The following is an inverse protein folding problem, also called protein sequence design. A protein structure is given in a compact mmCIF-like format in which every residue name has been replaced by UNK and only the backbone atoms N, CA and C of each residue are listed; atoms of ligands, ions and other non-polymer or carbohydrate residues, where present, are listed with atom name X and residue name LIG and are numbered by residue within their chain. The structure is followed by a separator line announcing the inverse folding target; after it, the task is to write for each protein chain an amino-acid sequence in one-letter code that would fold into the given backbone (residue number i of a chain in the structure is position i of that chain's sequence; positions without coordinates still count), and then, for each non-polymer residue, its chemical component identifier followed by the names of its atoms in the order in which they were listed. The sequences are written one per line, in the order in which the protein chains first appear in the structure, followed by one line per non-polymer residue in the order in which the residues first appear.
data_IF_489562076266
#
_entry.id   IF_489562076266
#
_cell.length_a   1.000
_cell.length_b   1.000
_cell.length_c   1.000
_cell.angle_alpha   90.00
_cell.angle_beta   90.00
_cell.angle_gamma   90.00
#
_symmetry.space_group_name_H-M   'P 1'
#
loop_
_entity.id
_entity.type
_entity.pdbx_description
1 polymer ?
#
# COMPACT_ATOMS: atom_id res chain seq x y z
N UNK A 1 -19.50 -19.08 5.58
CA UNK A 1 -19.34 -18.23 4.52
C UNK A 1 -20.06 -18.66 3.90
N UNK A 2 -21.33 -18.04 2.99
CA UNK A 2 -22.37 -17.79 2.27
C UNK A 2 -21.78 -18.27 0.66
N UNK A 3 -21.68 -19.12 -0.25
CA UNK A 3 -20.92 -19.23 -1.41
C UNK A 3 -21.48 -18.09 -2.14
N UNK A 4 -21.24 -17.42 -3.14
CA UNK A 4 -21.71 -16.94 -3.76
C UNK A 4 -21.80 -14.90 -3.85
N UNK A 5 -21.33 -14.57 -2.65
CA UNK A 5 -21.76 -12.86 -2.51
C UNK A 5 -20.32 -12.81 -2.74
N UNK A 6 -20.01 -12.05 -4.20
CA UNK A 6 -19.28 -11.13 -4.42
C UNK A 6 -18.58 -10.19 -3.58
N UNK A 7 -17.15 -10.38 -2.95
CA UNK A 7 -16.50 -9.30 -2.30
C UNK A 7 -16.69 -8.01 -2.49
N UNK A 8 -17.73 -7.40 -1.74
CA UNK A 8 -18.17 -5.97 -2.03
C UNK A 8 -17.12 -4.76 -2.28
N UNK A 9 -16.05 -5.25 -1.29
CA UNK A 9 -14.56 -4.16 -1.44
C UNK A 9 -14.34 -4.21 -2.81
N UNK A 10 -14.29 -5.52 -4.17
CA UNK A 10 -13.72 -5.34 -4.63
C UNK A 10 -14.39 -5.11 -6.08
N UNK A 11 -15.80 -4.48 -5.35
CA UNK A 11 -16.72 -3.33 -6.28
C UNK A 11 -15.78 -1.83 -6.90
N UNK A 12 -16.21 -1.27 -7.62
CA UNK A 12 -16.74 0.11 -7.77
C UNK A 12 -17.84 0.72 -8.65
N UNK A 13 -18.14 1.46 -8.65
CA UNK A 13 -19.71 2.27 -8.81
C UNK A 13 -19.18 3.33 -9.28
N UNK A 14 -18.77 4.11 -10.90
CA UNK A 14 -19.22 5.07 -11.47
C UNK A 14 -20.20 5.85 -12.04
N UNK A 15 -20.93 6.53 -12.29
CA UNK A 15 -21.44 7.32 -13.46
C UNK A 15 -20.51 8.64 -13.95
N UNK A 16 -21.03 8.78 -14.90
CA UNK A 16 -20.02 9.71 -16.31
C UNK A 16 -20.96 11.12 -15.88
N UNK A 17 -22.02 10.84 -16.22
CA UNK A 17 -22.94 12.39 -16.36
C UNK A 17 -23.04 13.21 -15.02
N UNK A 18 -21.95 13.21 -14.31
CA UNK A 18 -22.41 13.81 -12.81
C UNK A 18 -20.92 14.30 -12.50
N UNK A 19 -20.03 13.74 -13.67
CA UNK A 19 -18.57 14.25 -13.45
C UNK A 19 -17.97 15.68 -13.62
N UNK A 20 -18.75 16.18 -14.41
CA UNK A 20 -18.28 18.14 -14.89
C UNK A 20 -18.47 18.74 -13.15
N UNK A 21 -19.03 18.32 -11.99
CA UNK A 21 -19.21 19.13 -10.82
C UNK A 21 -20.17 18.54 -10.13
N UNK A 22 -18.73 18.04 -9.45
CA UNK A 22 -19.11 16.82 -7.95
C UNK A 22 -19.08 17.78 -6.36
N UNK A 23 -19.70 18.11 -6.05
CA UNK A 23 -19.52 19.62 -5.00
C UNK A 23 -20.60 18.51 -4.11
N UNK A 24 -19.84 18.87 -2.50
CA UNK A 24 -20.40 18.35 -1.33
C UNK A 24 -22.08 18.31 -0.97
N UNK A 25 -22.98 19.47 -1.95
CA UNK A 25 -24.30 19.52 -1.70
C UNK A 25 -25.01 18.27 -2.65
N UNK A 26 -24.23 18.26 -3.66
CA UNK A 26 -24.71 17.11 -4.97
C UNK A 26 -24.34 15.60 -4.51
N UNK A 27 -23.10 15.21 -3.96
CA UNK A 27 -22.49 14.39 -3.55
C UNK A 27 -23.24 13.29 -3.02
N UNK A 28 -24.20 13.48 -2.35
CA UNK A 28 -25.37 12.48 -1.48
C UNK A 28 -26.55 12.04 -2.44
N UNK A 29 -26.77 13.31 -3.52
CA UNK A 29 -27.86 12.86 -4.95
C UNK A 29 -27.23 11.50 -5.31
N UNK A 30 -25.70 12.17 -6.07
CA UNK A 30 -24.82 11.42 -6.66
C UNK A 30 -24.97 9.62 -6.28
N UNK A 31 -24.65 9.49 -5.05
CA UNK A 31 -24.70 8.73 -4.02
C UNK A 31 -25.96 7.78 -4.36
N UNK A 32 -26.91 8.23 -3.80
CA UNK A 32 -28.38 7.82 -3.90
C UNK A 32 -29.28 7.14 -5.57
N UNK A 33 -28.27 7.47 -6.50
CA UNK A 33 -28.63 7.02 -7.84
C UNK A 33 -29.11 5.53 -8.14
N UNK A 34 -29.93 5.24 -8.80
CA UNK A 34 -30.62 3.80 -9.01
C UNK A 34 -29.41 3.02 -9.59
N UNK A 35 -28.43 3.11 -10.43
CA UNK A 35 -27.35 2.28 -10.46
C UNK A 35 -26.12 2.00 -9.26
N UNK A 36 -26.23 2.94 -8.34
CA UNK A 36 -24.91 2.71 -7.21
C UNK A 36 -25.51 1.40 -6.56
N UNK A 37 -24.84 0.42 -6.67
CA UNK A 37 -24.85 -1.24 -6.18
C UNK A 37 -24.57 -0.86 -4.34
N UNK A 38 -24.10 0.15 -4.04
CA UNK A 38 -24.02 0.66 -2.53
C UNK A 38 -24.97 1.33 -1.64
N UNK A 39 -25.69 1.61 -2.81
CA UNK A 39 -26.79 2.71 -1.84
C UNK A 39 -28.43 1.59 -1.82
N UNK A 40 -28.81 1.57 -0.31
CA UNK A 40 -30.12 0.88 -0.02
C UNK A 40 -31.55 1.53 -0.29
N UNK A 41 -31.97 1.15 -1.04
CA UNK A 41 -33.38 1.95 -0.94
C UNK A 41 -34.44 1.91 0.25
N UNK A 42 -34.28 1.28 0.92
CA UNK A 42 -34.73 1.18 2.42
C UNK A 42 -34.81 2.16 3.22
N UNK A 43 -33.54 2.83 2.81
CA UNK A 43 -32.65 3.98 4.05
C UNK A 43 -33.72 4.97 4.43
N UNK A 44 -33.52 6.13 5.51
CA UNK A 44 -34.20 7.10 5.56
C UNK A 44 -34.00 7.99 4.64
N UNK A 45 -33.37 7.98 4.02
CA UNK A 45 -32.97 9.39 3.02
C UNK A 45 -34.08 8.91 1.72
N UNK A 46 -33.86 7.88 1.49
CA UNK A 46 -35.24 7.54 0.31
C UNK A 46 -36.64 7.92 0.81
N UNK A 47 -36.72 7.89 1.72
CA UNK A 47 -38.05 8.30 2.85
C UNK A 47 -37.98 9.77 2.76
N UNK A 48 -36.84 10.25 2.75
CA UNK A 48 -36.98 11.66 3.14
C UNK A 48 -36.94 12.54 1.75
N UNK A 49 -36.54 12.28 1.00
CA UNK A 49 -36.31 12.41 -0.28
C UNK A 49 -37.64 12.50 -1.08
N UNK A 50 -38.27 10.91 -1.17
CA UNK A 50 -39.60 10.73 -1.54
C UNK A 50 -40.66 11.51 -1.20
N UNK A 51 -40.47 12.25 0.23
CA UNK A 51 -41.28 13.16 0.93
C UNK A 51 -41.24 14.78 0.72
N UNK A 52 -39.92 14.81 0.36
CA UNK A 52 -39.19 16.01 0.10
C UNK A 52 -39.18 16.93 1.20
N UNK A 53 -38.98 15.68 2.59
CA UNK A 53 -38.26 16.43 3.86
C UNK A 53 -36.51 16.97 3.33
N UNK A 54 -36.84 18.35 4.88
CA UNK A 54 -35.10 19.00 5.20
C UNK A 54 -34.34 17.38 5.46
N UNK A 55 -33.17 17.49 5.64
CA UNK A 55 -32.68 16.58 5.74
C UNK A 55 -32.62 16.67 7.53
N UNK A 56 -32.69 17.71 7.85
CA UNK A 56 -32.01 17.41 9.23
C UNK A 56 -33.47 16.35 10.15
N UNK A 57 -34.46 16.05 9.25
CA UNK A 57 -35.53 15.27 9.79
C UNK A 57 -34.68 13.44 10.32
N UNK A 58 -33.56 13.57 9.54
CA UNK A 58 -33.36 12.09 9.79
C UNK A 58 -32.71 11.67 11.02
N UNK A 59 -32.25 12.72 12.30
CA UNK A 59 -31.97 12.76 13.28
C UNK A 59 -33.15 12.37 14.17
N UNK A 60 -34.54 12.43 13.54
CA UNK A 60 -35.65 12.03 14.32
C UNK A 60 -36.47 10.35 14.13
N UNK A 61 -35.72 10.08 12.78
CA UNK A 61 -35.92 8.62 12.72
C UNK A 61 -34.95 7.85 12.68
N UNK A 62 -35.04 7.08 13.07
CA UNK A 62 -34.61 5.81 13.66
C UNK A 62 -34.53 4.20 12.86
N UNK A 63 -33.34 4.07 12.09
CA UNK A 63 -32.88 3.28 10.82
C UNK A 63 -31.59 3.07 10.33
N UNK A 64 -31.78 2.88 9.28
CA UNK A 64 -30.15 2.95 8.09
C UNK A 64 -30.48 4.28 7.64
N UNK A 65 -29.47 5.15 7.44
CA UNK A 65 -28.89 6.53 6.93
C UNK A 65 -27.77 6.35 6.38
N UNK A 66 -27.49 7.50 5.69
CA UNK A 66 -26.44 7.84 4.97
C UNK A 66 -25.92 9.05 5.12
N UNK A 67 -24.92 9.55 5.57
CA UNK A 67 -24.05 10.93 5.91
C UNK A 67 -22.76 10.89 5.17
N UNK A 68 -22.91 12.36 4.82
CA UNK A 68 -21.47 12.81 4.18
C UNK A 68 -20.62 13.00 5.59
N UNK A 69 -19.54 12.11 6.09
CA UNK A 69 -18.59 12.31 7.02
C UNK A 69 -17.37 13.58 6.96
N UNK A 70 -17.05 13.63 5.25
CA UNK A 70 -16.14 14.39 4.95
C UNK A 70 -16.25 14.38 3.81
N UNK A 71 -15.56 15.97 3.23
CA UNK A 71 -15.60 15.93 2.26
C UNK A 71 -14.34 16.71 1.62
N UNK A 72 -13.42 16.55 0.69
CA UNK A 72 -12.41 17.27 0.22
C UNK A 72 -12.72 17.86 -1.14
N UNK A 73 -13.09 18.97 -1.24
CA UNK A 73 -13.06 19.04 -2.68
C UNK A 73 -11.61 19.41 -3.82
N UNK A 74 -11.54 18.88 -5.21
CA UNK A 74 -12.91 18.17 -5.74
C UNK A 74 -12.63 16.59 -5.87
N UNK A 75 -12.06 16.11 -5.07
CA UNK A 75 -11.15 15.32 -5.23
C UNK A 75 -12.07 13.46 -4.27
N UNK A 76 -12.37 13.98 -3.25
CA UNK A 76 -12.65 12.81 -2.16
C UNK A 76 -14.00 13.08 -1.18
N UNK A 77 -14.85 12.52 -1.37
CA UNK A 77 -16.02 12.40 -0.39
C UNK A 77 -15.88 11.21 0.24
N UNK A 78 -16.24 11.23 1.97
CA UNK A 78 -16.46 10.04 2.67
C UNK A 78 -17.96 10.03 2.84
N UNK A 79 -18.92 9.17 2.56
CA UNK A 79 -20.02 8.52 3.11
C UNK A 79 -20.00 7.76 4.03
N UNK A 80 -20.89 7.44 4.81
CA UNK A 80 -20.81 6.80 5.81
C UNK A 80 -22.65 5.99 5.90
N UNK A 81 -22.62 4.83 5.57
CA UNK A 81 -23.59 4.03 6.17
C UNK A 81 -23.71 3.62 8.01
N UNK A 82 -24.89 4.30 8.06
CA UNK A 82 -24.96 4.09 9.21
C UNK A 82 -26.71 3.66 10.38
N UNK A 83 -26.47 2.75 11.75
CA UNK A 83 -27.90 2.36 11.72
C UNK A 83 -27.89 3.54 12.61
N UNK A 84 -28.85 4.50 12.96
CA UNK A 84 -29.36 5.37 14.03
C UNK A 84 -30.49 4.53 14.98
N UNK A 85 -30.11 4.44 15.92
CA UNK A 85 -30.88 3.71 17.55
C UNK A 85 -31.79 5.28 17.80
N UNK A 86 -31.17 6.24 18.04
CA UNK A 86 -31.63 7.44 18.73
C UNK A 86 -31.01 8.59 18.44
N UNK A 87 -31.86 9.55 18.75
CA UNK A 87 -30.90 10.86 17.98
C UNK A 87 -29.34 10.92 18.73
N UNK A 88 -29.11 10.16 19.67
CA UNK A 88 -27.67 9.93 20.30
C UNK A 88 -27.06 8.90 19.74
N UNK A 89 -27.69 7.98 19.61
CA UNK A 89 -27.14 6.79 19.34
C UNK A 89 -26.63 6.05 17.81
N UNK A 90 -25.46 6.13 17.32
CA UNK A 90 -25.39 5.88 16.19
C UNK A 90 -24.40 4.86 15.95
N UNK A 91 -24.36 3.57 15.42
CA UNK A 91 -23.68 2.41 14.91
C UNK A 91 -23.04 2.46 13.24
N UNK A 92 -22.33 2.84 13.35
CA UNK A 92 -21.54 3.33 11.94
C UNK A 92 -20.90 1.37 11.03
N UNK A 93 -22.00 1.06 10.25
CA UNK A 93 -22.05 -0.04 9.48
C UNK A 93 -20.33 -0.05 8.71
N UNK A 94 -20.59 1.01 6.93
CA UNK A 94 -19.56 0.82 6.53
C UNK A 94 -19.65 2.31 6.00
N UNK A 95 -17.91 2.37 5.19
CA UNK A 95 -17.39 3.62 5.45
C UNK A 95 -17.58 3.63 3.71
N UNK A 96 -17.80 4.67 2.82
CA UNK A 96 -17.59 4.74 1.47
C UNK A 96 -16.90 5.66 0.89
N UNK A 97 -15.58 5.93 -0.35
CA UNK A 97 -15.32 6.82 -0.81
C UNK A 97 -15.57 7.01 -2.08
N UNK A 98 -15.91 8.25 -2.25
CA UNK A 98 -16.04 8.55 -3.74
C UNK A 98 -14.42 9.35 -3.97
N UNK A 99 -13.99 9.11 -4.87
CA UNK A 99 -13.16 9.58 -5.59
C UNK A 99 -13.05 10.01 -7.32
N UNK A 100 -12.86 10.98 -7.46
CA UNK A 100 -12.89 11.69 -8.19
C UNK A 100 -14.21 11.16 -9.49
N UNK A 101 -15.42 10.64 -8.57
CA UNK A 101 -16.57 10.89 -8.84
C UNK A 101 -16.70 8.63 -9.13
N UNK A 102 -15.31 8.12 -8.41
CA UNK A 102 -15.74 6.98 -8.50
C UNK A 102 -16.10 6.23 -6.82
N UNK A 103 -17.15 5.80 -6.49
CA UNK A 103 -17.59 4.95 -5.22
C UNK A 103 -16.56 3.84 -5.32
N UNK A 104 -16.14 3.96 -4.01
CA UNK A 104 -15.46 2.58 -3.67
C UNK A 104 -15.81 2.25 -1.83
N UNK A 105 -16.28 1.12 -1.93
CA UNK A 105 -16.31 0.74 -0.51
C UNK A 105 -15.21 0.42 0.28
N UNK A 106 -15.47 1.25 1.29
CA UNK A 106 -13.88 1.60 2.59
C UNK A 106 -13.39 0.11 3.21
N UNK A 107 -12.22 -0.43 3.28
CA UNK A 107 -12.08 -1.98 3.89
C UNK A 107 -12.01 -1.50 5.75
N UNK A 108 -12.73 -2.21 6.45
CA UNK A 108 -12.67 -1.89 8.09
C UNK A 108 -10.82 -2.91 8.57
N UNK A 109 -10.45 -1.73 9.65
CA UNK A 109 -9.14 -1.78 9.62
C UNK A 109 -8.36 -3.05 9.96
N UNK A 110 -9.23 -4.28 10.21
CA UNK A 110 -9.41 -5.64 10.73
C UNK A 110 -9.05 -5.98 9.72
N UNK A 111 -9.96 -6.15 8.69
CA UNK A 111 -9.29 -6.92 7.41
C UNK A 111 -8.12 -6.48 6.60
N UNK A 112 -8.19 -5.03 6.78
CA UNK A 112 -6.70 -4.79 5.61
C UNK A 112 -5.45 -5.36 7.34
N UNK A 113 -5.90 -5.03 8.23
CA UNK A 113 -4.36 -5.81 8.89
C UNK A 113 -3.93 -7.63 9.13
N UNK A 114 -5.61 -8.23 8.46
CA UNK A 114 -5.47 -9.18 8.36
C UNK A 114 -4.61 -9.54 7.00
N UNK A 115 -4.92 -8.77 6.13
CA UNK A 115 -4.43 -9.80 4.81
C UNK A 115 -2.95 -9.11 4.83
N UNK A 116 -2.55 -8.00 5.36
CA UNK A 116 -1.70 -7.64 5.25
C UNK A 116 -0.80 -8.46 6.15
N UNK A 117 -1.01 -9.01 7.68
CA UNK A 117 -0.83 -10.12 8.15
C UNK A 117 -0.10 -11.31 7.14
N UNK A 118 -1.50 -12.26 6.74
CA UNK A 118 -1.52 -13.20 5.83
C UNK A 118 -0.18 -13.34 4.86
N UNK A 119 -0.23 -12.09 4.06
CA UNK A 119 0.73 -11.81 3.20
C UNK A 119 2.87 -11.79 3.65
N UNK A 120 2.47 -11.42 4.88
CA UNK A 120 3.70 -11.20 5.42
C UNK A 120 4.08 -12.59 5.97
N UNK A 121 3.17 -13.64 6.36
CA UNK A 121 3.32 -14.78 6.97
C UNK A 121 3.82 -15.65 5.92
N UNK A 122 3.14 -15.36 4.66
CA UNK A 122 3.23 -16.04 3.44
C UNK A 122 4.34 -15.90 2.69
N UNK A 123 5.09 -14.59 2.61
CA UNK A 123 6.60 -14.30 2.13
C UNK A 123 7.49 -14.98 3.21
N UNK A 124 7.21 -14.98 4.67
CA UNK A 124 8.17 -15.55 5.49
C UNK A 124 7.95 -17.35 5.16
N UNK A 125 7.18 -18.03 5.13
CA UNK A 125 6.92 -19.26 4.66
C UNK A 125 7.49 -19.70 3.60
N UNK A 126 7.39 -19.00 2.48
CA UNK A 126 7.74 -19.28 1.26
C UNK A 126 9.42 -18.60 1.26
N UNK A 127 9.93 -18.18 1.79
CA UNK A 127 11.41 -17.63 2.36
C UNK A 127 11.95 -18.45 2.97
N UNK A 128 11.47 -19.26 4.51
CA UNK A 128 12.01 -20.10 5.18
C UNK A 128 11.51 -21.70 4.33
N UNK A 129 10.75 -21.77 3.55
CA UNK A 129 10.87 -23.00 2.74
C UNK A 129 12.00 -22.87 1.71
N UNK A 130 12.24 -22.28 0.82
CA UNK A 130 13.24 -21.98 -0.22
C UNK A 130 14.33 -22.24 0.96
N UNK A 131 15.12 -21.06 2.01
CA UNK A 131 16.21 -21.27 2.60
C UNK A 131 16.13 -22.82 3.29
N UNK A 132 15.38 -23.54 3.66
CA UNK A 132 15.25 -24.96 4.25
C UNK A 132 15.82 -25.88 2.91
N UNK A 133 14.88 -25.41 2.15
CA UNK A 133 15.68 -26.23 0.64
C UNK A 133 17.03 -26.20 0.63
N UNK A 134 18.09 -25.22 0.66
CA UNK A 134 19.47 -25.09 0.68
C UNK A 134 19.94 -25.46 1.86
N UNK A 135 19.40 -25.57 3.01
CA UNK A 135 20.24 -26.21 4.24
C UNK A 135 20.32 -27.79 4.50
N UNK A 136 21.51 -28.01 5.04
CA UNK A 136 22.25 -29.57 5.18
C UNK A 136 22.48 -30.07 6.08
N UNK A 137 22.80 -31.11 6.75
CA UNK A 137 23.28 -30.88 8.18
C UNK A 137 23.84 -32.93 8.43
N UNK A 138 24.74 -32.53 8.68
CA UNK A 138 25.28 -33.84 9.07
C UNK A 138 26.05 -34.21 10.23
N UNK A 139 25.95 -35.59 11.15
CA UNK A 139 26.44 -35.35 12.28
C UNK A 139 27.69 -35.11 12.87
N UNK A 140 28.95 -35.09 11.70
CA UNK A 140 29.96 -34.70 12.26
C UNK A 140 30.35 -33.56 11.50
N UNK A 141 29.81 -32.99 10.90
CA UNK A 141 29.83 -31.62 10.31
C UNK A 141 29.14 -30.42 10.76
N UNK A 142 28.18 -30.41 11.32
CA UNK A 142 27.33 -29.80 11.44
C UNK A 142 26.47 -29.32 10.48
N UNK A 143 25.99 -28.11 10.40
CA UNK A 143 24.92 -27.47 9.38
C UNK A 143 25.79 -26.87 8.41
N UNK A 144 25.56 -26.74 7.00
CA UNK A 144 25.75 -26.34 6.07
C UNK A 144 24.81 -25.73 5.23
N UNK A 145 25.31 -24.74 4.20
CA UNK A 145 24.45 -24.03 3.08
C UNK A 145 25.07 -24.99 1.91
N UNK A 146 23.89 -25.39 1.17
CA UNK A 146 24.26 -25.34 -0.98
C UNK A 146 23.40 -25.31 -1.65
N UNK A 147 23.85 -23.91 -2.14
CA UNK A 147 23.29 -23.31 -2.90
C UNK A 147 23.84 -23.67 -4.33
N UNK A 148 22.61 -24.77 -5.21
CA UNK A 148 23.13 -24.81 -6.24
C UNK A 148 23.60 -23.95 -7.39
N UNK A 149 24.95 -23.91 -7.45
CA UNK A 149 25.30 -23.50 -8.80
C UNK A 149 24.64 -23.21 -9.42
N UNK A 150 23.96 -21.74 -9.66
CA UNK A 150 23.51 -21.25 -11.13
C UNK A 150 24.99 -21.25 -12.04
N UNK A 151 24.91 -21.66 -12.98
CA UNK A 151 26.29 -22.01 -13.65
C UNK A 151 26.80 -20.42 -13.75
N UNK A 152 28.29 -20.00 -12.97
CA UNK A 152 28.18 -19.07 -13.44
C UNK A 152 29.06 -18.05 -14.77
N UNK A 153 28.20 -17.42 -15.04
CA UNK A 153 28.26 -16.50 -16.54
C UNK A 153 29.75 -16.16 -16.78
N UNK A 154 29.77 -17.22 -18.10
CA UNK A 154 31.13 -17.03 -18.50
C UNK A 154 31.22 -16.34 -19.18
N UNK A 155 32.25 -15.49 -18.29
CA UNK A 155 32.75 -13.93 -19.36
C UNK A 155 33.27 -13.93 -20.65
N UNK A 156 32.74 -13.08 -21.25
CA UNK A 156 32.72 -12.93 -22.67
C UNK A 156 32.44 -11.59 -23.01
N UNK A 157 33.45 -9.93 -22.74
CA UNK A 157 33.70 -9.18 -23.54
C UNK A 157 33.00 -8.05 -24.51
N UNK A 158 32.73 -6.79 -23.61
CA UNK A 158 32.97 -5.63 -24.17
C UNK A 158 32.01 -5.27 -25.79
N UNK A 159 31.05 -4.35 -24.92
CA UNK A 159 30.44 -3.18 -26.15
C UNK A 159 29.44 -2.47 -25.36
N UNK A 160 29.86 -1.10 -25.47
CA UNK A 160 28.73 -0.30 -24.63
C UNK A 160 27.98 0.09 -25.90
N UNK A 161 26.60 -0.22 -26.21
CA UNK A 161 25.18 0.00 -26.97
C UNK A 161 23.96 0.48 -26.05
N UNK A 162 23.50 2.04 -26.27
CA UNK A 162 22.71 2.63 -26.05
C UNK A 162 21.82 1.87 -25.71
N UNK A 163 20.55 2.49 -25.26
CA UNK A 163 19.25 2.75 -25.55
C UNK A 163 17.80 1.60 -24.31
N UNK A 164 17.60 2.24 -23.92
CA UNK A 164 15.69 2.03 -23.15
C UNK A 164 15.42 0.63 -22.87
N UNK A 165 15.12 0.67 -21.52
CA UNK A 165 13.74 0.34 -20.90
C UNK A 165 13.37 0.15 -19.66
N UNK A 166 13.19 0.83 -18.46
CA UNK A 166 12.72 0.19 -17.38
C UNK A 166 12.39 1.47 -16.66
N UNK A 167 10.94 2.03 -17.84
CA UNK A 167 9.71 2.94 -17.27
C UNK A 167 8.78 2.40 -16.75
N UNK A 168 8.57 1.00 -16.45
CA UNK A 168 7.16 0.41 -16.63
C UNK A 168 7.18 -0.84 -15.36
N UNK A 169 6.94 0.23 -14.10
CA UNK A 169 6.42 0.09 -12.40
C UNK A 169 6.14 0.77 -11.47
N UNK A 170 5.33 2.35 -12.31
CA UNK A 170 5.43 3.76 -11.06
C UNK A 170 4.60 4.44 -11.56
N UNK A 171 3.36 4.07 -12.54
CA UNK A 171 2.22 4.77 -13.01
C UNK A 171 1.46 4.76 -12.23
N UNK A 172 1.36 3.66 -10.53
CA UNK A 172 0.09 3.32 -9.97
C UNK A 172 0.06 4.91 -8.72
N UNK A 173 1.03 5.57 -8.66
CA UNK A 173 0.60 5.90 -7.47
C UNK A 173 0.40 7.79 -7.64
N UNK A 174 -0.60 8.31 -7.37
CA UNK A 174 -1.55 9.45 -7.42
C UNK A 174 -0.58 10.54 -6.88
N UNK A 175 -0.42 11.69 -7.75
CA UNK A 175 -0.28 12.60 -7.74
C UNK A 175 0.22 13.17 -6.16
N UNK A 176 -0.95 12.99 -5.06
CA UNK A 176 -0.84 13.03 -3.91
C UNK A 176 -0.36 12.32 -2.68
N UNK A 177 0.09 10.81 -3.63
CA UNK A 177 0.72 10.10 -2.82
C UNK A 177 2.34 10.16 -2.48
N UNK A 178 2.86 10.60 -3.99
CA UNK A 178 4.15 11.59 -4.47
C UNK A 178 4.24 12.70 -3.24
N UNK A 179 3.77 13.43 -2.91
CA UNK A 179 3.93 14.76 -2.41
C UNK A 179 4.06 14.54 -1.23
N UNK A 180 2.97 13.32 -0.33
CA UNK A 180 3.17 12.66 0.26
C UNK A 180 4.51 12.41 1.67
N UNK A 181 4.78 11.59 0.19
CA UNK A 181 6.46 10.54 0.51
C UNK A 181 7.25 11.07 0.32
N UNK A 182 7.75 12.14 -0.30
CA UNK A 182 8.31 13.52 -0.59
C UNK A 182 8.55 14.43 0.36
N UNK A 183 7.52 14.73 0.95
CA UNK A 183 7.63 15.31 2.36
C UNK A 183 8.56 14.65 3.71
N UNK A 184 7.83 13.67 3.49
CA UNK A 184 8.19 12.67 4.79
C UNK A 184 9.77 12.07 4.65
N UNK A 185 9.93 12.02 3.68
CA UNK A 185 11.75 11.87 2.84
C UNK A 185 12.57 12.43 3.20
N UNK A 186 11.37 13.64 2.74
CA UNK A 186 12.35 15.41 3.50
C UNK A 186 13.01 15.16 4.76
N UNK A 187 11.52 15.04 5.64
CA UNK A 187 11.88 14.75 7.02
C UNK A 187 12.71 13.99 7.57
N UNK A 188 13.15 13.07 6.73
CA UNK A 188 13.93 12.05 6.91
C UNK A 188 15.22 11.99 6.78
N UNK A 189 15.45 12.63 5.52
CA UNK A 189 16.65 13.20 5.12
C UNK A 189 16.87 14.28 5.91
N UNK A 190 16.14 15.06 6.90
CA UNK A 190 16.69 15.81 7.62
C UNK A 190 16.94 15.42 8.36
N UNK A 191 16.51 14.51 9.14
CA UNK A 191 16.61 13.99 10.47
C UNK A 191 18.03 12.72 10.78
N UNK A 192 18.37 12.72 9.43
CA UNK A 192 19.65 11.37 9.07
C UNK A 192 20.46 11.79 7.79
N UNK A 193 21.01 12.63 7.69
CA UNK A 193 21.86 13.06 6.80
C UNK A 193 22.72 11.94 6.26
N UNK A 194 22.84 11.33 5.31
CA UNK A 194 23.77 10.18 4.59
C UNK A 194 25.01 10.78 5.00
N UNK A 195 25.93 10.02 5.66
CA UNK A 195 27.32 10.45 5.44
C UNK A 195 28.07 10.48 4.56
N UNK A 196 29.20 11.25 3.99
CA UNK A 196 29.81 11.41 2.83
C UNK A 196 30.76 9.94 2.43
N UNK A 197 30.51 9.91 1.29
CA UNK A 197 31.58 8.09 1.18
C UNK A 197 32.67 8.62 1.70
N UNK A 198 33.88 7.82 2.61
CA UNK A 198 34.70 8.11 3.14
C UNK A 198 35.41 7.60 1.79
N UNK A 199 36.34 8.65 1.68
CA UNK A 199 37.37 8.28 0.40
C UNK A 199 38.45 6.97 0.93
N UNK A 200 38.18 5.70 0.22
CA UNK A 200 39.24 4.57 0.10
C UNK A 200 40.25 5.03 0.01
N UNK A 201 41.26 5.12 1.46
CA UNK A 201 42.08 5.14 0.81
C UNK A 201 43.46 4.02 0.85
N UNK A 202 43.53 3.99 -0.43
CA UNK A 202 44.53 3.23 -1.22
C UNK A 202 45.84 2.54 -0.35
N UNK A 203 46.01 1.86 0.49
CA UNK A 203 47.07 1.14 0.98
C UNK A 203 48.12 0.75 -0.37
N UNK A 204 48.83 1.47 -0.52
CA UNK A 204 50.18 1.32 -1.07
C UNK A 204 51.27 1.02 -0.24
N UNK A 205 51.22 -0.56 -0.44
CA UNK A 205 52.00 -1.48 0.13
C UNK A 205 53.31 -1.28 -0.17
N UNK A 206 54.54 -1.08 1.06
CA UNK A 206 55.71 -0.90 0.31
C UNK A 206 56.33 -1.90 0.01
N UNK A 207 57.24 -1.81 -1.35
CA UNK A 207 57.94 -3.39 -1.58
C UNK A 207 59.28 -3.57 -0.84
N UNK A 208 59.23 -4.95 -0.81
CA UNK A 208 60.54 -5.59 -0.24
C UNK A 208 61.82 -5.36 -0.93
N UNK A 209 62.86 -5.07 -0.18
CA UNK A 209 64.05 -4.63 -0.31
C UNK A 209 64.76 -5.87 0.02
N UNK A 210 65.07 -6.51 -0.79
CA UNK A 210 66.43 -7.33 -0.40
C UNK A 210 67.90 -6.81 -0.32
N UNK A 211 68.33 -7.40 0.80
CA UNK A 211 69.87 -7.46 0.73
C UNK A 211 70.77 -8.33 1.81
N UNK A 212 71.82 -8.74 1.16
CA UNK A 212 72.62 -9.79 1.58
C UNK A 212 73.32 -10.53 2.97
N UNK A 213 73.08 -11.24 3.41
CA UNK A 213 74.23 -12.58 3.53
C UNK A 213 75.75 -11.48 4.10
N UNK A 214 75.61 -11.79 5.76
CA UNK A 214 77.20 -11.85 5.72
C UNK A 214 77.47 -12.78 7.62
N UNK A 215 77.75 -13.82 7.17
CA UNK A 215 78.25 -14.63 8.46
C UNK A 215 78.61 -13.98 10.03
N UNK A 216 78.49 -15.85 10.63
CA UNK A 216 78.96 -15.75 12.00
C UNK A 216 80.01 -16.26 12.49
N UNK A 217 80.75 -15.78 13.61
CA UNK A 217 80.66 -16.78 14.65
C UNK A 217 80.76 -16.26 16.00
N UNK A 218 79.96 -17.10 17.34
CA UNK A 218 79.66 -18.33 18.16
C UNK A 218 80.85 -17.51 18.98
N UNK A 219 80.34 -17.38 20.14
CA UNK A 219 80.74 -17.71 21.55
C UNK A 219 79.77 -17.33 22.95
#
# INVERSE_FOLDING_TARGET
MEPGKENPLVLSWHDTAWLPALDPTNVMDYFSERSNPFYDRTCNNEIVKMQRLSPDQLNHMTGLEYVLLHAQEPILYVVRKQHRHSPTQVTPLADYYVLAGVVYQAPDLGSVINSRLLGAAHSLQGALHEALGYSRYHPSRGYWWNFKDTPAATTATTTPSATSSNAAGNTGASLFQRRRVDMLLAELAAKFPPEPPKPETADVKPAKAADKKQTRPAS
#
